data_IF_354484666918
#
_entry.id   IF_354484666918
#
_cell.length_a   1.000
_cell.length_b   1.000
_cell.length_c   1.000
_cell.angle_alpha   90.00
_cell.angle_beta   90.00
_cell.angle_gamma   90.00
#
_symmetry.space_group_name_H-M   'P 1'
#
loop_
_entity.id
_entity.type
_entity.pdbx_description
1 polymer ?
#
# COMPACT_ATOMS: atom_id res chain seq x y z
N UNK A 1 32.03 55.34 18.58
CA UNK A 1 31.82 54.97 17.53
C UNK A 1 32.76 53.55 16.57
N UNK A 2 33.89 53.08 17.03
CA UNK A 2 34.66 52.06 16.09
C UNK A 2 33.81 51.07 16.70
N UNK A 3 33.30 50.38 18.15
CA UNK A 3 32.88 48.88 18.23
C UNK A 3 31.41 49.02 17.49
N UNK A 4 30.51 50.13 17.12
CA UNK A 4 28.94 49.87 16.84
C UNK A 4 29.50 49.84 15.10
N UNK A 5 30.52 49.90 14.44
CA UNK A 5 30.87 49.66 13.14
C UNK A 5 31.78 48.10 12.83
N UNK A 6 32.04 47.82 13.99
CA UNK A 6 32.71 45.89 13.94
C UNK A 6 31.13 45.46 13.78
N UNK A 7 30.16 45.62 14.72
CA UNK A 7 29.32 45.15 15.42
C UNK A 7 27.82 44.84 14.11
N UNK A 8 28.06 45.74 12.83
CA UNK A 8 27.24 45.96 11.61
C UNK A 8 27.92 45.33 10.75
N UNK A 9 29.20 45.04 11.00
CA UNK A 9 30.17 44.17 10.15
C UNK A 9 29.88 42.69 10.23
N UNK A 10 29.98 42.48 11.88
CA UNK A 10 29.59 40.97 11.93
C UNK A 10 28.05 40.51 11.60
N UNK A 11 26.99 41.53 11.81
CA UNK A 11 25.87 40.97 11.64
C UNK A 11 25.86 40.96 10.36
N UNK A 12 26.26 42.23 9.38
CA UNK A 12 26.09 41.50 7.93
C UNK A 12 26.43 40.71 7.41
N UNK A 13 28.32 40.18 7.79
CA UNK A 13 28.81 38.84 7.64
C UNK A 13 27.62 37.90 7.93
N UNK A 14 27.12 37.72 9.23
CA UNK A 14 25.97 36.55 9.35
C UNK A 14 24.73 36.63 8.89
N UNK A 15 24.24 37.84 8.33
CA UNK A 15 23.63 37.29 7.35
C UNK A 15 23.75 36.89 6.41
N UNK A 16 24.83 37.08 5.71
CA UNK A 16 25.67 36.68 4.38
C UNK A 16 26.01 34.87 4.28
N UNK A 17 26.55 34.96 5.72
CA UNK A 17 26.23 33.35 5.97
C UNK A 17 25.21 32.26 5.61
N UNK A 18 24.61 33.15 6.62
CA UNK A 18 22.74 32.88 6.53
C UNK A 18 22.25 32.84 5.61
N UNK A 19 22.25 33.60 4.43
CA UNK A 19 21.82 33.57 2.98
C UNK A 19 22.98 32.66 2.45
N UNK A 20 23.68 32.33 2.44
CA UNK A 20 24.63 30.99 1.54
C UNK A 20 24.25 29.42 2.10
N UNK A 21 23.94 29.56 4.13
CA UNK A 21 23.89 28.75 4.60
C UNK A 21 22.16 27.84 3.70
N UNK A 22 21.46 28.72 3.54
CA UNK A 22 19.84 28.43 2.91
C UNK A 22 19.95 28.53 1.71
N UNK A 23 20.70 28.67 0.82
CA UNK A 23 21.43 28.53 -0.97
C UNK A 23 22.24 27.19 -0.85
N UNK A 24 22.97 26.51 -0.05
CA UNK A 24 23.42 25.03 -0.14
C UNK A 24 22.32 24.22 0.91
N UNK A 25 21.85 24.77 2.01
CA UNK A 25 20.62 23.30 2.06
C UNK A 25 19.77 23.76 1.03
N UNK A 26 19.42 24.36 0.24
CA UNK A 26 18.37 23.92 -1.21
C UNK A 26 18.68 23.19 -1.94
N UNK A 27 20.67 23.34 -2.19
CA UNK A 27 21.02 22.42 -3.12
C UNK A 27 21.58 21.02 -2.84
N UNK A 28 21.10 20.82 -1.59
CA UNK A 28 20.95 19.02 -0.89
C UNK A 28 20.30 18.78 -1.00
N UNK A 29 19.04 18.77 -1.47
CA UNK A 29 17.96 17.71 -1.86
C UNK A 29 17.60 17.96 -3.25
N UNK A 30 18.56 17.14 -4.07
CA UNK A 30 18.36 17.42 -5.15
C UNK A 30 17.84 15.47 -6.24
N UNK A 31 17.62 14.96 -4.97
CA UNK A 31 16.64 13.66 -5.27
C UNK A 31 15.52 13.47 -4.87
N UNK A 32 14.44 13.23 -5.84
CA UNK A 32 13.61 12.28 -5.17
C UNK A 32 12.60 12.98 -4.63
N UNK A 33 11.33 14.09 -4.72
CA UNK A 33 10.36 14.11 -3.93
C UNK A 33 9.04 13.38 -4.80
N UNK A 34 8.89 12.25 -4.16
CA UNK A 34 7.71 11.45 -4.53
C UNK A 34 7.16 12.14 -4.41
N UNK A 35 6.01 12.46 -5.53
CA UNK A 35 4.44 13.00 -5.23
C UNK A 35 3.30 11.68 -4.51
N UNK A 36 3.50 11.71 -3.45
CA UNK A 36 1.91 11.17 -2.90
C UNK A 36 0.96 10.87 -3.64
N UNK A 37 -0.07 9.84 -3.94
CA UNK A 37 -1.30 9.94 -4.11
C UNK A 37 -2.17 11.00 -4.19
N UNK A 38 -2.19 11.50 -3.27
CA UNK A 38 -3.35 12.89 -3.03
C UNK A 38 -2.67 13.67 -3.94
N UNK A 39 -1.09 14.84 -3.57
CA UNK A 39 -0.70 15.47 -4.75
C UNK A 39 -0.49 14.89 -6.06
N UNK A 40 -0.62 13.79 -6.53
CA UNK A 40 -0.97 13.27 -7.74
C UNK A 40 -2.49 13.56 -8.03
N UNK A 41 -3.40 13.33 -7.52
CA UNK A 41 -4.71 13.77 -7.77
C UNK A 41 -4.81 15.39 -7.48
N UNK A 42 -4.72 15.93 -7.02
CA UNK A 42 -4.75 17.36 -6.67
C UNK A 42 -3.84 18.07 -7.78
N UNK A 43 -2.86 17.74 -8.81
CA UNK A 43 -1.97 17.83 -9.55
C UNK A 43 -3.13 17.87 -10.93
N UNK A 44 -3.51 16.85 -11.15
CA UNK A 44 -4.61 16.36 -12.18
C UNK A 44 -5.77 16.85 -11.96
N UNK A 45 -6.11 16.91 -10.84
CA UNK A 45 -7.77 17.76 -11.03
C UNK A 45 -7.40 19.36 -11.61
N UNK A 46 -6.86 20.11 -10.48
CA UNK A 46 -6.20 21.49 -10.41
C UNK A 46 -6.01 21.72 -12.45
N UNK A 47 -5.21 20.82 -12.61
CA UNK A 47 -4.27 20.83 -14.14
C UNK A 47 -5.64 20.91 -15.18
N UNK A 48 -6.08 19.86 -14.62
CA UNK A 48 -7.50 19.65 -15.75
C UNK A 48 -8.43 21.11 -15.36
N UNK A 49 -8.64 21.73 -14.64
CA UNK A 49 -9.64 22.78 -14.56
C UNK A 49 -9.40 24.05 -14.95
N UNK A 50 -8.21 24.16 -14.81
CA UNK A 50 -7.49 25.82 -16.01
C UNK A 50 -7.45 24.93 -17.28
N UNK A 51 -6.97 23.86 -17.63
CA UNK A 51 -6.79 23.43 -19.50
C UNK A 51 -8.36 23.71 -19.64
N UNK A 52 -8.98 23.28 -18.45
CA UNK A 52 -11.12 22.99 -19.57
C UNK A 52 -10.86 24.86 -19.17
N UNK A 53 -10.68 25.97 -18.35
CA UNK A 53 -10.77 27.45 -18.61
C UNK A 53 -10.39 27.75 -19.63
N UNK A 54 -9.66 27.34 -20.62
CA UNK A 54 -8.46 27.91 -21.73
C UNK A 54 -7.46 28.10 -20.83
N UNK A 55 -7.00 28.24 -19.88
CA UNK A 55 -5.43 28.83 -19.18
C UNK A 55 -4.71 27.88 -20.08
N UNK A 56 -3.16 28.48 -20.75
CA UNK A 56 -2.72 27.86 -21.33
C UNK A 56 -1.69 26.87 -20.49
N UNK A 57 -0.88 25.83 -20.49
CA UNK A 57 -0.72 24.43 -19.72
C UNK A 57 0.71 25.56 -19.36
N UNK A 58 1.48 26.30 -19.74
CA UNK A 58 2.53 26.69 -19.15
C UNK A 58 2.35 27.83 -18.03
N UNK A 59 0.79 28.67 -18.26
CA UNK A 59 0.51 29.33 -16.76
C UNK A 59 -0.04 28.62 -15.93
N UNK A 60 -0.36 27.72 -16.28
CA UNK A 60 -1.25 26.77 -15.73
C UNK A 60 -0.39 26.15 -14.83
N UNK A 61 0.83 25.48 -14.96
CA UNK A 61 1.74 25.14 -14.37
C UNK A 61 2.46 26.46 -13.40
N UNK A 62 2.80 26.97 -13.68
CA UNK A 62 3.46 28.34 -12.62
C UNK A 62 2.21 28.60 -11.52
N UNK A 63 0.59 28.80 -12.01
CA UNK A 63 -0.08 28.91 -11.06
C UNK A 63 0.12 27.67 -9.55
N UNK A 64 0.25 26.34 -10.75
CA UNK A 64 0.22 25.05 -9.30
C UNK A 64 1.51 25.44 -8.82
N UNK A 65 2.75 25.99 -9.26
CA UNK A 65 4.36 26.11 -8.71
C UNK A 65 3.63 27.14 -7.58
N UNK A 66 3.04 27.82 -7.95
CA UNK A 66 3.00 29.10 -6.66
C UNK A 66 1.44 28.65 -5.44
N UNK A 67 0.99 27.80 -5.75
CA UNK A 67 -0.07 27.22 -4.54
C UNK A 67 0.72 26.17 -4.44
N UNK A 68 1.94 25.53 -4.30
CA UNK A 68 2.37 24.41 -3.68
C UNK A 68 2.59 24.14 -2.44
N UNK A 69 1.79 22.93 -2.08
CA UNK A 69 2.05 23.15 -0.59
C UNK A 69 2.99 22.88 0.43
N UNK A 70 4.56 22.48 -0.24
CA UNK A 70 5.93 22.59 0.29
C UNK A 70 6.79 22.86 -0.84
N UNK A 71 7.80 23.39 -0.53
CA UNK A 71 8.67 23.71 -1.32
C UNK A 71 9.24 22.57 -2.03
N UNK A 72 9.06 21.38 -1.47
CA UNK A 72 9.44 20.21 -2.43
C UNK A 72 8.59 19.83 -3.99
N UNK A 73 7.27 20.13 -3.29
CA UNK A 73 6.49 20.19 -4.70
C UNK A 73 6.68 21.28 -5.51
N UNK A 74 6.94 22.82 -4.97
CA UNK A 74 7.41 23.86 -6.05
C UNK A 74 8.52 23.22 -7.16
N UNK A 75 9.33 23.07 -6.37
CA UNK A 75 10.66 22.65 -7.55
C UNK A 75 10.45 21.37 -8.23
N UNK A 76 9.21 20.19 -8.07
CA UNK A 76 8.36 19.30 -9.09
C UNK A 76 7.99 20.30 -10.07
N UNK A 77 7.16 20.75 -9.81
CA UNK A 77 6.10 21.73 -10.75
C UNK A 77 7.30 22.64 -11.44
N UNK A 78 8.27 23.55 -10.75
CA UNK A 78 9.04 24.73 -11.43
C UNK A 78 9.67 23.68 -12.98
N UNK A 79 10.20 22.58 -12.49
CA UNK A 79 10.98 21.34 -13.28
C UNK A 79 9.86 21.23 -14.32
N UNK A 80 8.68 21.03 -14.29
CA UNK A 80 8.00 20.01 -15.50
C UNK A 80 7.93 22.04 -15.90
N UNK A 81 7.83 23.17 -15.20
CA UNK A 81 7.07 24.47 -15.59
C UNK A 81 8.34 24.47 -16.96
N UNK A 82 9.36 24.16 -16.52
CA UNK A 82 11.10 24.84 -17.36
C UNK A 82 10.77 23.48 -18.98
N UNK A 83 10.44 22.28 -18.77
CA UNK A 83 10.76 21.34 -19.28
C UNK A 83 9.96 21.60 -20.65
N UNK A 84 8.06 22.11 -20.39
CA UNK A 84 7.31 22.22 -21.29
C UNK A 84 7.57 23.59 -21.71
N UNK A 85 8.19 24.69 -20.98
CA UNK A 85 8.89 26.30 -21.80
C UNK A 85 9.93 25.97 -23.14
N UNK A 86 10.55 25.11 -22.65
CA UNK A 86 11.56 24.14 -23.76
C UNK A 86 11.40 22.96 -24.40
N UNK A 87 9.64 23.58 -24.90
CA UNK A 87 8.50 22.34 -25.75
C UNK A 87 9.13 21.03 -25.71
N UNK A 88 9.21 20.38 -24.44
CA UNK A 88 8.99 19.12 -24.10
C UNK A 88 7.42 18.98 -24.00
N UNK A 89 7.04 17.62 -24.32
CA UNK A 89 5.58 17.09 -23.49
C UNK A 89 5.61 16.76 -22.16
N UNK A 90 4.25 17.55 -21.80
CA UNK A 90 3.84 17.00 -19.81
C UNK A 90 4.59 15.46 -19.69
N UNK A 91 3.63 14.58 -20.68
CA UNK A 91 4.38 13.40 -20.21
C UNK A 91 5.64 12.42 -20.16
N UNK A 92 6.84 13.05 -21.17
CA UNK A 92 8.01 13.31 -20.55
C UNK A 92 8.21 13.51 -19.59
N UNK A 93 8.19 15.25 -19.50
CA UNK A 93 8.65 15.51 -18.02
C UNK A 93 7.92 14.80 -16.64
N UNK A 94 6.85 14.14 -16.91
CA UNK A 94 6.59 13.26 -15.57
C UNK A 94 7.30 12.32 -15.62
N UNK A 95 7.88 11.40 -16.94
CA UNK A 95 8.80 10.23 -16.60
C UNK A 95 9.74 10.58 -16.24
N UNK A 96 10.16 11.43 -16.56
CA UNK A 96 11.91 11.59 -15.84
C UNK A 96 12.12 11.81 -14.44
N UNK A 97 10.76 11.97 -13.80
CA UNK A 97 10.55 12.19 -12.53
C UNK A 97 10.27 11.24 -11.78
N UNK A 98 11.30 10.50 -11.51
CA UNK A 98 10.88 8.91 -10.99
C UNK A 98 10.29 9.11 -9.58
N UNK A 99 9.26 8.54 -9.42
CA UNK A 99 8.29 8.41 -8.77
C UNK A 99 6.92 9.33 -7.90
N UNK A 100 6.99 10.51 -9.03
CA UNK A 100 6.44 11.62 -9.13
C UNK A 100 5.23 10.88 -9.77
N UNK A 101 4.51 10.05 -10.77
CA UNK A 101 3.62 9.53 -11.58
C UNK A 101 4.39 7.90 -11.77
N UNK A 102 3.02 7.03 -11.56
CA UNK A 102 3.04 5.88 -12.36
C UNK A 102 3.30 5.44 -13.92
N UNK A 103 3.38 4.83 -14.30
CA UNK A 103 2.92 3.87 -15.55
C UNK A 103 1.90 4.71 -16.37
N UNK A 104 0.73 3.96 -16.06
CA UNK A 104 -0.68 4.50 -15.74
C UNK A 104 -0.48 5.76 -15.99
N UNK A 105 -0.27 6.68 -15.65
CA UNK A 105 -0.98 8.44 -15.09
C UNK A 105 -0.47 8.44 -16.08
N UNK A 106 1.23 8.55 -16.51
CA UNK A 106 1.98 9.01 -17.63
C UNK A 106 1.03 8.75 -18.79
N UNK A 107 0.88 7.65 -18.99
CA UNK A 107 0.37 6.97 -20.41
C UNK A 107 -0.88 7.81 -20.84
N UNK A 108 -1.77 7.42 -19.98
CA UNK A 108 -3.45 9.00 -19.77
C UNK A 108 -2.60 10.26 -19.81
N UNK A 109 -1.67 10.45 -19.65
CA UNK A 109 -1.60 12.17 -20.00
C UNK A 109 -0.85 11.57 -21.61
N UNK A 110 -0.24 10.88 -21.70
CA UNK A 110 0.34 11.33 -23.10
C UNK A 110 -0.14 10.76 -24.09
N UNK A 111 -1.34 10.49 -24.09
CA UNK A 111 -2.67 10.31 -24.80
C UNK A 111 -3.59 11.50 -25.11
N UNK A 112 -3.84 12.06 -23.83
CA UNK A 112 -4.15 13.22 -23.93
C UNK A 112 -3.89 14.34 -24.68
N UNK A 113 -2.48 14.38 -24.30
CA UNK A 113 -1.85 15.21 -24.94
C UNK A 113 -1.72 15.00 -26.76
N UNK A 114 -1.63 14.13 -27.32
CA UNK A 114 -1.77 13.92 -28.72
C UNK A 114 -2.73 13.75 -29.18
N UNK A 115 -3.90 13.35 -28.56
CA UNK A 115 -5.37 13.65 -29.13
C UNK A 115 -6.25 14.83 -28.77
N UNK A 116 -4.98 16.03 -27.81
CA UNK A 116 -6.18 17.25 -27.50
C UNK A 116 -7.12 17.18 -26.48
N UNK A 117 -7.43 15.74 -26.01
CA UNK A 117 -8.38 15.94 -24.79
C UNK A 117 -7.75 15.54 -23.37
N UNK A 118 -6.29 16.20 -23.10
CA UNK A 118 -5.84 15.99 -21.95
C UNK A 118 -6.38 16.67 -20.66
N UNK A 119 -7.12 17.76 -20.89
CA UNK A 119 -8.56 18.22 -19.57
C UNK A 119 -9.03 16.85 -19.04
N UNK A 120 -9.63 16.36 -20.07
CA UNK A 120 -10.97 15.22 -19.58
C UNK A 120 -9.66 14.03 -19.53
N UNK A 121 -9.05 13.80 -19.94
CA UNK A 121 -8.26 12.86 -19.17
C UNK A 121 -7.72 13.01 -17.93
N UNK A 122 -7.10 14.24 -17.71
CA UNK A 122 -6.87 14.61 -16.24
C UNK A 122 -7.33 14.68 -15.00
N UNK A 123 -8.92 14.77 -15.60
CA UNK A 123 -9.85 14.98 -14.47
C UNK A 123 -10.26 13.63 -14.58
N UNK A 124 -10.19 12.60 -15.58
CA UNK A 124 -10.45 10.95 -15.62
C UNK A 124 -9.42 10.57 -14.52
N UNK A 125 -7.87 10.95 -14.51
CA UNK A 125 -6.66 10.58 -13.81
C UNK A 125 -7.45 10.72 -12.36
N UNK A 126 -7.42 11.78 -12.14
CA UNK A 126 -7.82 12.54 -10.82
C UNK A 126 -8.97 11.87 -9.96
N UNK A 127 -9.95 11.11 -10.83
CA UNK A 127 -11.07 10.50 -10.24
C UNK A 127 -10.49 8.79 -10.06
N UNK A 128 -9.49 8.35 -11.01
CA UNK A 128 -9.27 6.87 -10.66
C UNK A 128 -8.23 7.15 -9.98
N UNK A 129 -7.26 8.11 -9.33
CA UNK A 129 -6.04 8.32 -8.21
C UNK A 129 -6.94 8.23 -6.83
N UNK A 130 -8.09 8.96 -7.04
CA UNK A 130 -8.93 8.97 -5.84
C UNK A 130 -9.70 7.72 -5.26
N UNK A 131 -10.56 6.94 -6.10
CA UNK A 131 -11.28 5.79 -5.97
C UNK A 131 -10.01 4.93 -5.47
N UNK A 132 -8.65 4.74 -6.30
CA UNK A 132 -7.66 4.02 -5.32
C UNK A 132 -7.41 4.08 -4.46
N UNK A 133 -7.60 5.45 -3.63
CA UNK A 133 -6.43 6.01 -2.25
C UNK A 133 -7.88 5.64 -1.53
N UNK A 134 -9.74 5.53 -2.06
CA UNK A 134 -10.14 5.26 -1.14
C UNK A 134 -10.40 3.62 -1.01
N UNK A 135 -10.33 2.78 -1.88
CA UNK A 135 -10.58 1.30 -1.50
C UNK A 135 -8.82 1.17 -0.71
N UNK A 136 -8.15 1.98 -0.93
CA UNK A 136 -6.83 1.59 -0.16
C UNK A 136 -6.95 1.91 1.32
N UNK A 137 -7.57 3.18 1.59
CA UNK A 137 -8.33 3.47 2.71
C UNK A 137 -9.90 2.57 3.58
N UNK A 138 -10.26 1.98 2.90
CA UNK A 138 -11.19 1.08 3.06
C UNK A 138 -10.55 -0.05 3.89
N UNK A 139 -9.55 -0.67 2.78
CA UNK A 139 -8.65 -1.86 3.29
C UNK A 139 -8.27 -1.77 4.53
N UNK A 140 -6.87 -0.88 5.04
CA UNK A 140 -6.74 -0.56 5.74
C UNK A 140 -7.34 -0.08 7.31
N UNK A 141 -8.21 0.88 6.66
CA UNK A 141 -9.11 1.06 7.92
C UNK A 141 -9.64 -0.15 8.34
N UNK A 142 -9.89 -1.34 7.81
CA UNK A 142 -10.25 -2.60 8.60
C UNK A 142 -9.66 -3.26 9.04
N UNK A 143 -8.25 -3.03 8.95
CA UNK A 143 -7.21 -3.87 9.69
C UNK A 143 -6.77 -3.34 10.85
N UNK A 144 -7.28 -2.03 11.23
CA UNK A 144 -6.97 -1.26 12.31
C UNK A 144 -7.41 -1.59 13.90
N UNK A 145 -8.95 -2.25 13.64
CA UNK A 145 -9.12 -2.47 14.86
C UNK A 145 -8.91 -4.20 15.02
N UNK A 146 -8.57 -5.51 14.12
CA UNK A 146 -7.70 -6.65 14.40
C UNK A 146 -6.66 -6.14 14.95
N UNK A 147 -5.58 -5.23 14.56
CA UNK A 147 -4.38 -5.28 14.93
C UNK A 147 -4.45 -4.56 16.35
N UNK A 148 -5.08 -3.47 16.58
CA UNK A 148 -4.98 -2.85 18.17
C UNK A 148 -5.73 -4.08 18.83
N UNK A 149 -6.34 -4.83 18.94
CA UNK A 149 -7.09 -5.54 19.94
C UNK A 149 -5.45 -6.81 20.11
N UNK A 150 -4.93 -7.46 19.24
CA UNK A 150 -4.14 -8.57 19.02
C UNK A 150 -2.50 -7.89 20.16
N UNK A 151 -2.88 -6.43 19.35
CA UNK A 151 -1.64 -5.92 20.49
C UNK A 151 -1.97 -5.97 21.58
N UNK A 152 -3.33 -5.80 22.15
CA UNK A 152 -3.71 -5.15 23.68
C UNK A 152 -3.76 -6.77 24.51
N UNK A 153 -4.27 -7.65 23.64
CA UNK A 153 -4.16 -8.75 24.41
C UNK A 153 -2.89 -9.36 24.37
N UNK A 154 -1.79 -9.36 23.41
CA UNK A 154 -0.61 -9.82 23.68
C UNK A 154 0.01 -9.20 24.64
N UNK A 155 -0.24 -7.73 24.44
CA UNK A 155 0.45 -6.92 25.64
C UNK A 155 -0.10 -7.26 27.15
N UNK A 156 -1.09 -7.40 27.18
CA UNK A 156 -1.74 -7.91 28.71
C UNK A 156 -1.08 -9.34 29.00
N UNK A 157 -1.46 -9.80 28.18
CA UNK A 157 -0.45 -11.50 28.37
C UNK A 157 0.84 -11.70 28.78
N UNK A 158 1.46 -11.02 27.85
CA UNK A 158 2.99 -10.94 27.89
C UNK A 158 2.94 -10.31 29.60
N UNK A 159 2.58 -9.18 29.98
CA UNK A 159 2.47 -8.22 31.00
C UNK A 159 2.52 -8.94 32.34
N UNK A 160 1.04 -10.28 32.70
CA UNK A 160 0.75 -10.79 33.16
C UNK A 160 1.76 -11.88 33.41
N UNK A 161 2.71 -12.59 32.68
CA UNK A 161 3.33 -13.41 32.47
C UNK A 161 4.74 -13.52 33.14
N UNK A 162 4.95 -12.15 32.19
CA UNK A 162 6.60 -12.15 31.94
C UNK A 162 7.15 -11.12 33.34
N UNK A 163 5.78 -10.59 34.14
CA UNK A 163 6.11 -9.55 35.29
C UNK A 163 5.45 -10.00 36.40
N UNK A 164 3.64 -9.85 36.52
CA UNK A 164 3.29 -10.47 37.07
C UNK A 164 3.20 -11.72 37.95
N UNK A 165 3.13 -12.75 36.91
CA UNK A 165 3.63 -14.24 37.39
C UNK A 165 4.55 -14.45 37.80
N UNK A 166 5.67 -14.20 37.57
CA UNK A 166 6.80 -14.53 38.51
C UNK A 166 7.40 -13.87 40.37
N UNK A 167 6.59 -12.66 40.36
CA UNK A 167 6.27 -12.75 41.90
C UNK A 167 5.50 -13.43 42.52
N UNK A 168 4.56 -14.29 41.96
CA UNK A 168 3.85 -14.98 42.52
C UNK A 168 4.39 -17.14 43.00
N UNK A 169 5.07 -16.98 42.23
CA UNK A 169 6.11 -18.11 41.94
C UNK A 169 6.96 -18.48 43.29
N UNK A 170 7.42 -17.76 44.31
CA UNK A 170 8.08 -18.09 45.11
C UNK A 170 7.14 -18.71 46.21
N UNK A 171 5.79 -18.64 45.78
CA UNK A 171 4.96 -18.78 46.83
C UNK A 171 4.56 -20.28 46.88
N UNK A 172 4.97 -21.31 45.08
CA UNK A 172 4.59 -22.05 45.20
C UNK A 172 5.33 -22.72 45.41
N UNK A 173 6.31 -22.50 45.10
CA UNK A 173 7.87 -23.09 45.23
C UNK A 173 7.93 -23.35 46.89
N UNK A 174 7.89 -23.16 47.48
CA UNK A 174 7.59 -22.86 49.61
C UNK A 174 6.65 -23.61 49.82
N UNK A 175 5.61 -24.24 49.02
CA UNK A 175 4.39 -24.93 49.33
C UNK A 175 4.69 -26.50 48.84
N UNK A 176 5.63 -26.79 47.92
CA UNK A 176 5.81 -28.21 47.73
C UNK A 176 4.95 -28.53 46.69
N UNK A 177 4.12 -28.11 46.34
CA UNK A 177 3.23 -28.45 45.40
C UNK A 177 3.16 -28.63 44.37
N UNK A 178 2.73 -30.25 43.78
CA UNK A 178 2.96 -30.43 42.37
C UNK A 178 2.24 -29.55 41.27
N UNK A 179 3.34 -28.22 40.77
CA UNK A 179 2.21 -27.64 39.30
C UNK A 179 1.76 -28.37 38.48
N UNK A 180 0.51 -28.07 38.37
CA UNK A 180 0.08 -28.37 36.77
C UNK A 180 0.62 -28.03 35.50
N UNK A 181 0.24 -28.59 34.92
CA UNK A 181 0.82 -28.90 33.34
C UNK A 181 0.59 -27.41 33.06
N UNK A 182 -0.52 -26.98 32.69
CA UNK A 182 -0.17 -25.33 32.43
C UNK A 182 0.46 -24.13 33.07
N UNK A 183 0.70 -24.80 34.45
CA UNK A 183 1.10 -23.47 34.90
C UNK A 183 2.60 -23.84 34.64
N UNK A 184 3.48 -25.06 34.50
CA UNK A 184 4.33 -25.29 33.96
C UNK A 184 4.78 -24.72 32.71
N UNK A 185 4.10 -25.22 31.61
CA UNK A 185 4.22 -24.57 30.23
C UNK A 185 3.79 -23.13 30.52
N UNK A 186 3.26 -22.24 31.51
CA UNK A 186 3.26 -20.84 31.56
C UNK A 186 3.99 -20.18 31.82
N UNK A 187 4.99 -20.89 32.89
CA UNK A 187 6.39 -20.94 33.40
C UNK A 187 7.89 -20.68 32.51
N UNK A 188 7.47 -21.76 31.79
CA UNK A 188 8.53 -21.98 30.77
C UNK A 188 8.53 -20.45 29.26
N UNK A 189 7.22 -20.21 29.11
CA UNK A 189 7.12 -18.94 28.37
C UNK A 189 7.30 -18.12 28.87
N UNK A 190 7.30 -17.94 30.15
CA UNK A 190 7.69 -16.77 31.52
C UNK A 190 9.16 -16.46 31.09
N UNK A 191 9.96 -17.51 31.87
CA UNK A 191 11.21 -17.45 31.49
C UNK A 191 11.50 -17.23 30.34
N UNK A 192 11.28 -17.60 29.30
CA UNK A 192 11.38 -17.34 27.52
C UNK A 192 11.56 -16.07 27.26
N UNK A 193 10.21 -15.29 27.65
CA UNK A 193 10.46 -13.87 27.42
C UNK A 193 11.18 -12.82 28.15
N UNK A 194 11.31 -13.24 29.60
CA UNK A 194 12.16 -12.96 29.76
C UNK A 194 13.66 -12.54 29.63
N UNK A 195 14.19 -13.77 29.29
CA UNK A 195 15.46 -14.10 28.93
C UNK A 195 15.69 -14.00 27.75
N UNK A 196 14.98 -14.13 26.13
CA UNK A 196 15.17 -14.12 25.39
C UNK A 196 13.68 -13.32 24.67
N UNK A 197 13.02 -12.76 25.46
CA UNK A 197 11.90 -11.67 24.64
C UNK A 197 12.81 -9.94 23.99
N UNK A 198 13.36 -9.90 24.55
CA UNK A 198 14.33 -8.74 23.79
C UNK A 198 14.91 -9.12 22.48
N UNK A 199 16.10 -10.43 22.94
CA UNK A 199 16.71 -10.19 21.73
C UNK A 199 15.39 -10.77 20.55
N UNK A 200 14.62 -11.39 20.70
CA UNK A 200 13.18 -12.01 19.92
C UNK A 200 13.02 -10.68 19.53
N UNK A 201 12.40 -9.43 19.95
CA UNK A 201 12.19 -8.70 19.72
C UNK A 201 13.04 -7.87 18.08
N UNK A 202 14.42 -7.67 18.75
CA UNK A 202 14.97 -7.58 18.14
C UNK A 202 15.89 -8.52 16.87
N UNK A 203 15.63 -9.36 16.59
CA UNK A 203 15.34 -10.67 15.84
C UNK A 203 14.44 -10.20 14.89
N UNK A 204 13.24 -9.84 14.92
CA UNK A 204 12.00 -9.86 14.51
C UNK A 204 11.98 -8.95 13.69
N UNK A 205 12.33 -7.76 13.90
CA UNK A 205 12.49 -6.37 13.41
C UNK A 205 13.74 -6.17 12.43
N UNK A 206 14.73 -6.93 13.35
CA UNK A 206 16.04 -7.31 12.01
C UNK A 206 15.53 -7.86 10.44
N UNK A 207 14.98 -9.33 11.00
CA UNK A 207 14.85 -10.14 9.88
C UNK A 207 13.71 -9.38 9.51
N UNK A 208 12.49 -8.43 9.74
CA UNK A 208 11.63 -7.94 9.22
C UNK A 208 12.07 -6.54 8.37
N UNK A 209 13.09 -5.90 8.56
CA UNK A 209 14.24 -5.44 7.81
C UNK A 209 14.41 -5.86 6.74
N UNK A 210 15.55 -6.82 6.68
CA UNK A 210 15.83 -7.87 5.87
C UNK A 210 15.38 -8.30 5.25
N UNK A 211 14.09 -9.36 5.28
CA UNK A 211 12.73 -9.08 4.43
C UNK A 211 12.79 -8.27 3.70
N UNK A 212 11.86 -7.11 3.95
CA UNK A 212 11.99 -6.27 3.66
C UNK A 212 13.06 -5.19 2.41
N UNK A 213 14.06 -5.32 2.78
CA UNK A 213 15.27 -5.34 1.27
C UNK A 213 15.63 -6.64 0.55
N UNK A 214 15.26 -7.62 1.10
CA UNK A 214 15.35 -8.52 0.51
C UNK A 214 13.96 -8.80 -0.78
N UNK A 215 13.31 -8.62 -0.34
CA UNK A 215 11.76 -8.10 -1.09
C UNK A 215 11.86 -6.74 -1.93
N UNK A 216 12.34 -6.01 -1.48
CA UNK A 216 12.87 -5.04 -2.29
C UNK A 216 14.29 -5.31 -3.82
N UNK A 217 15.13 -5.90 -3.19
CA UNK A 217 16.08 -6.26 -4.07
C UNK A 217 16.14 -7.23 -4.90
N UNK A 218 15.62 -8.72 -4.60
CA UNK A 218 15.55 -10.24 -5.29
C UNK A 218 14.35 -10.00 -5.40
N UNK A 219 14.45 -10.29 -7.23
CA UNK A 219 12.99 -10.74 -7.68
C UNK A 219 13.00 -11.57 -7.66
N UNK A 220 13.05 -13.17 -7.35
CA UNK A 220 12.39 -14.55 -7.00
C UNK A 220 11.72 -14.81 -6.18
N UNK A 221 12.15 -13.71 -4.46
CA UNK A 221 11.35 -13.76 -3.14
C UNK A 221 10.53 -13.06 -3.54
N UNK A 222 10.55 -11.45 -4.34
CA UNK A 222 8.84 -11.14 -4.32
C UNK A 222 8.17 -11.96 -5.15
N UNK A 223 8.62 -12.88 -6.53
CA UNK A 223 7.46 -13.83 -7.02
C UNK A 223 6.90 -14.69 -6.67
N UNK A 224 7.83 -15.26 -5.35
CA UNK A 224 7.44 -16.28 -4.43
C UNK A 224 6.21 -15.73 -3.38
N UNK A 225 6.31 -14.41 -2.62
CA UNK A 225 5.82 -13.98 -1.72
C UNK A 225 4.03 -13.90 -2.38
N UNK A 226 4.37 -12.80 -3.93
CA UNK A 226 2.81 -12.41 -4.70
C UNK A 226 2.27 -14.20 -4.80
N UNK A 227 2.88 -14.70 -5.12
CA UNK A 227 2.40 -16.04 -5.61
C UNK A 227 1.68 -16.52 -4.25
N UNK A 228 2.53 -16.55 -2.82
CA UNK A 228 1.79 -17.33 -1.96
C UNK A 228 0.78 -16.59 -1.31
N UNK A 229 0.83 -15.16 -1.34
CA UNK A 229 -0.46 -14.38 -0.96
C UNK A 229 -1.50 -14.44 -1.68
N UNK A 230 -1.24 -15.52 -3.09
CA UNK A 230 -2.71 -15.60 -3.44
C UNK A 230 -3.43 -17.14 -3.49
N UNK A 231 -3.02 -17.87 -2.09
CA UNK A 231 -2.90 -19.22 -1.93
C UNK A 231 -3.64 -19.28 -0.82
N UNK A 232 -3.29 -18.03 0.15
CA UNK A 232 -3.40 -17.56 1.73
C UNK A 232 -4.99 -17.88 1.83
N UNK A 233 -5.40 -18.87 2.57
CA UNK A 233 -7.45 -18.54 2.80
C UNK A 233 -7.85 -17.24 3.42
N UNK A 234 -8.77 -16.95 3.04
CA UNK A 234 -9.39 -15.05 2.75
C UNK A 234 -8.64 -14.57 2.41
N UNK A 235 -6.95 -13.99 2.40
CA UNK A 235 -6.68 -13.55 1.57
C UNK A 235 -6.21 -12.93 0.47
N UNK A 236 -6.09 -15.13 -0.33
CA UNK A 236 -5.97 -15.05 -1.81
C UNK A 236 -7.21 -14.57 -2.22
N UNK A 237 -9.04 -15.05 -2.15
CA UNK A 237 -9.58 -14.48 -2.78
C UNK A 237 -9.60 -13.09 -2.88
N UNK A 238 -9.27 -12.45 -1.68
CA UNK A 238 -9.02 -10.82 -1.65
C UNK A 238 -8.00 -10.51 -3.20
N UNK A 239 -6.68 -10.84 -2.78
CA UNK A 239 -6.03 -10.40 -3.72
C UNK A 239 -5.91 -10.74 -5.00
N UNK A 240 -6.90 -11.66 -5.10
CA UNK A 240 -7.04 -12.33 -7.16
C UNK A 240 -8.06 -11.09 -7.25
N UNK A 241 -9.53 -10.87 -6.80
CA UNK A 241 -10.54 -9.87 -6.80
C UNK A 241 -9.65 -8.65 -7.09
N UNK A 242 -8.92 -7.83 -6.12
CA UNK A 242 -8.21 -7.16 -6.31
C UNK A 242 -7.17 -6.67 -7.45
N UNK A 243 -6.66 -8.07 -8.42
CA UNK A 243 -5.76 -7.47 -9.47
C UNK A 243 -7.13 -7.60 -10.46
N UNK A 244 -8.22 -8.11 -10.18
CA UNK A 244 -8.89 -8.56 -11.29
C UNK A 244 -9.71 -6.85 -11.69
N UNK A 245 -9.98 -6.42 -10.72
CA UNK A 245 -10.79 -4.94 -10.37
C UNK A 245 -9.60 -3.88 -10.61
N UNK A 246 -8.28 -4.32 -11.10
CA UNK A 246 -6.95 -3.41 -11.86
C UNK A 246 -6.99 -3.66 -12.70
N UNK A 247 -7.29 -5.08 -13.61
CA UNK A 247 -7.13 -5.51 -14.52
C UNK A 247 -7.99 -5.06 -15.68
N UNK A 248 -9.24 -4.95 -15.26
CA UNK A 248 -10.69 -4.98 -16.17
C UNK A 248 -10.77 -3.23 -16.29
N UNK A 249 -10.24 -2.49 -14.90
CA UNK A 249 -10.42 -1.19 -14.82
C UNK A 249 -9.33 -0.28 -15.76
N UNK A 250 -7.99 -0.71 -15.97
CA UNK A 250 -7.04 -0.49 -16.79
C UNK A 250 -7.36 -0.79 -18.03
N UNK A 251 -7.68 -1.57 -18.15
CA UNK A 251 -7.78 -2.39 -19.46
C UNK A 251 -9.01 -1.50 -20.08
N UNK A 252 -10.50 -1.01 -19.69
CA UNK A 252 -11.60 -0.51 -19.95
C UNK A 252 -11.14 0.66 -20.39
N UNK A 253 -10.31 1.55 -19.37
CA UNK A 253 -10.23 2.56 -19.46
C UNK A 253 -9.11 3.05 -21.01
N UNK A 254 -8.37 2.57 -21.09
CA UNK A 254 -6.76 2.28 -22.25
C UNK A 254 -7.97 2.39 -23.14
N UNK A 255 -8.70 1.18 -23.57
CA UNK A 255 -9.43 1.05 -24.34
C UNK A 255 -10.91 1.95 -24.82
N UNK A 256 -11.03 2.65 -24.10
CA UNK A 256 -11.87 4.06 -24.10
C UNK A 256 -11.34 5.08 -24.90
N UNK A 257 -10.09 4.96 -24.39
CA UNK A 257 -9.16 5.88 -24.80
C UNK A 257 -8.35 5.74 -25.87
N UNK A 258 -8.91 4.87 -27.02
CA UNK A 258 -8.65 4.35 -28.50
C UNK A 258 -7.27 3.72 -28.05
N UNK A 259 -6.52 3.10 -27.26
CA UNK A 259 -5.67 2.40 -27.29
C UNK A 259 -5.80 1.25 -27.95
N UNK A 260 -4.97 0.50 -28.71
CA UNK A 260 -4.46 -0.86 -29.15
C UNK A 260 -4.85 -1.87 -27.95
N UNK A 261 -5.89 -2.84 -27.94
CA UNK A 261 -6.02 -3.97 -27.07
C UNK A 261 -4.44 -4.38 -26.50
N UNK A 262 -3.58 -4.74 -27.31
CA UNK A 262 -2.62 -5.41 -27.03
C UNK A 262 -1.41 -4.02 -26.44
N UNK A 263 -1.70 -3.09 -26.63
CA UNK A 263 -1.02 -1.96 -26.04
C UNK A 263 -1.45 -1.86 -24.53
N UNK A 264 -2.72 -1.77 -24.61
CA UNK A 264 -3.31 -1.44 -23.08
C UNK A 264 -3.01 -2.62 -22.28
N UNK A 265 -3.26 -3.96 -22.87
CA UNK A 265 -2.48 -5.02 -21.79
C UNK A 265 -0.97 -5.02 -21.46
N UNK A 266 0.06 -4.53 -22.22
CA UNK A 266 1.00 -4.26 -21.96
C UNK A 266 1.39 -3.08 -20.87
N UNK A 267 0.98 -2.19 -20.91
CA UNK A 267 0.20 -0.93 -19.98
C UNK A 267 0.32 -1.13 -18.63
N UNK A 268 -1.19 -2.01 -18.91
CA UNK A 268 -1.87 -2.76 -17.57
C UNK A 268 -0.73 -3.55 -16.75
N UNK A 269 0.08 -4.21 -17.58
CA UNK A 269 0.73 -5.16 -16.62
C UNK A 269 2.09 -4.27 -16.04
N UNK A 270 2.23 -3.09 -16.19
CA UNK A 270 3.41 -2.53 -15.87
C UNK A 270 2.64 -1.79 -14.74
N UNK A 271 1.13 -1.37 -14.51
CA UNK A 271 0.74 -0.97 -13.44
C UNK A 271 0.60 -1.86 -12.43
N UNK A 272 0.59 -3.12 -12.66
CA UNK A 272 0.21 -4.15 -11.79
C UNK A 272 1.06 -4.37 -10.88
N UNK A 273 0.89 -4.43 -9.45
CA UNK A 273 1.51 -4.92 -8.25
C UNK A 273 2.08 -6.19 -8.09
N UNK A 274 1.15 -7.03 -8.70
CA UNK A 274 1.37 -8.59 -8.54
C UNK A 274 2.13 -9.03 -9.71
N UNK A 275 3.54 -9.72 -9.48
CA UNK A 275 3.73 -9.72 -10.56
C UNK A 275 3.49 -11.58 -11.38
N UNK A 276 2.81 -11.89 -10.78
CA UNK A 276 2.20 -13.35 -11.89
C UNK A 276 0.81 -12.44 -12.01
N UNK A 277 0.07 -11.49 -11.84
CA UNK A 277 -0.74 -10.55 -12.64
C UNK A 277 0.03 -9.91 -13.89
N UNK A 278 0.76 -9.24 -13.47
CA UNK A 278 1.90 -8.75 -14.65
C UNK A 278 2.42 -9.79 -15.69
N UNK A 279 2.60 -10.99 -15.58
CA UNK A 279 3.51 -11.77 -16.38
C UNK A 279 2.37 -12.32 -17.58
N UNK A 280 1.02 -12.49 -17.03
CA UNK A 280 -0.03 -13.17 -17.60
C UNK A 280 -0.59 -11.66 -18.67
N UNK A 281 -0.73 -10.81 -18.43
CA UNK A 281 -0.96 -9.28 -18.87
C UNK A 281 -0.20 -9.27 -20.21
N UNK A 282 1.56 -9.50 -19.93
CA UNK A 282 2.35 -9.64 -21.00
C UNK A 282 2.38 -10.61 -21.91
N UNK A 283 1.46 -11.82 -21.82
CA UNK A 283 1.23 -13.25 -22.40
C UNK A 283 0.18 -12.73 -23.17
N UNK A 284 -0.61 -12.87 -22.22
CA UNK A 284 -1.98 -11.84 -23.15
C UNK A 284 -1.87 -11.04 -24.42
N UNK A 285 -1.03 -9.85 -24.13
CA UNK A 285 -0.38 -9.01 -25.16
C UNK A 285 0.03 -9.53 -25.96
N UNK A 286 1.31 -10.54 -26.39
CA UNK A 286 1.38 -11.34 -27.14
C UNK A 286 0.32 -12.46 -27.32
N UNK A 287 -0.40 -12.81 -27.09
CA UNK A 287 -1.15 -13.86 -27.75
C UNK A 287 -2.19 -12.86 -28.43
N UNK A 288 -3.20 -11.51 -28.00
CA UNK A 288 -3.81 -10.78 -28.86
C UNK A 288 -3.39 -10.74 -29.73
N UNK A 289 -1.63 -9.98 -30.10
CA UNK A 289 -0.90 -9.63 -31.73
C UNK A 289 -1.11 -10.60 -31.90
N UNK A 290 -1.24 -12.02 -31.83
CA UNK A 290 -1.47 -13.15 -32.69
C UNK A 290 -2.83 -13.39 -32.88
N UNK A 291 -3.90 -12.28 -33.03
CA UNK A 291 -5.12 -12.80 -32.99
C UNK A 291 -5.90 -14.00 -32.22
N UNK A 292 -5.23 -13.98 -31.02
CA UNK A 292 -5.98 -15.10 -30.43
C UNK A 292 -6.49 -14.54 -29.00
N UNK A 293 -8.24 -14.85 -29.04
CA UNK A 293 -9.51 -13.98 -28.42
C UNK A 293 -9.18 -14.09 -26.87
N UNK A 294 -9.00 -12.95 -25.81
CA UNK A 294 -8.87 -12.83 -24.54
C UNK A 294 -9.98 -13.55 -24.16
N UNK A 295 -11.06 -13.90 -24.63
CA UNK A 295 -11.85 -14.78 -23.46
C UNK A 295 -11.36 -16.15 -23.29
N UNK A 296 -10.27 -16.61 -24.68
CA UNK A 296 -10.12 -17.87 -24.92
C UNK A 296 -8.67 -18.07 -24.09
N UNK A 297 -7.66 -16.81 -23.88
CA UNK A 297 -6.56 -16.67 -22.66
C UNK A 297 -7.22 -16.76 -21.41
N UNK A 298 -8.25 -15.91 -21.23
CA UNK A 298 -8.59 -15.89 -19.69
C UNK A 298 -9.44 -17.51 -19.11
N UNK A 299 -10.36 -17.96 -20.05
CA UNK A 299 -10.39 -19.40 -19.38
C UNK A 299 -9.58 -20.25 -19.43
N UNK A 300 -8.74 -20.46 -20.22
CA UNK A 300 -7.35 -21.34 -19.82
C UNK A 300 -6.92 -21.03 -18.44
N UNK A 301 -7.00 -19.94 -17.75
CA UNK A 301 -6.28 -19.70 -16.56
C UNK A 301 -7.09 -19.29 -15.54
N UNK A 302 -7.56 -20.35 -15.47
CA UNK A 302 -9.14 -20.30 -14.35
C UNK A 302 -9.01 -19.74 -12.57
N UNK A 303 -7.67 -20.80 -12.63
CA UNK A 303 -6.90 -19.93 -11.10
C UNK A 303 -6.67 -18.78 -10.74
N UNK A 304 -7.25 -17.82 -11.67
CA UNK A 304 -6.26 -16.18 -11.89
C UNK A 304 -7.87 -15.95 -11.97
N UNK A 305 -7.92 -16.21 -13.13
CA UNK A 305 -9.22 -15.45 -13.93
C UNK A 305 -10.53 -16.30 -13.67
N UNK A 306 -11.38 -15.86 -13.13
CA UNK A 306 -12.92 -16.39 -12.62
C UNK A 306 -14.10 -16.66 -13.95
N UNK A 307 -14.49 -18.00 -14.61
CA UNK A 307 -15.02 -18.13 -15.59
C UNK A 307 -16.01 -17.38 -15.74
N UNK A 308 -16.57 -16.10 -15.22
CA UNK A 308 -17.57 -15.25 -15.28
C UNK A 308 -16.76 -14.10 -15.83
N UNK A 309 -15.49 -13.63 -15.67
CA UNK A 309 -14.76 -12.86 -16.33
C UNK A 309 -14.89 -12.97 -17.30
N UNK A 310 -14.09 -14.18 -17.99
CA UNK A 310 -13.94 -14.80 -19.36
C UNK A 310 -15.11 -15.17 -20.38
N UNK A 311 -16.47 -15.31 -19.59
CA UNK A 311 -17.58 -15.48 -20.39
C UNK A 311 -18.32 -13.94 -20.86
N UNK A 312 -18.42 -13.16 -20.07
CA UNK A 312 -18.40 -12.22 -20.09
C UNK A 312 -17.39 -10.70 -21.16
N UNK A 313 -16.10 -11.09 -21.17
CA UNK A 313 -15.25 -10.93 -22.30
C UNK A 313 -15.12 -11.54 -23.43
N UNK A 314 -15.91 -12.22 -23.29
CA UNK A 314 -16.53 -13.14 -25.03
C UNK A 314 -17.23 -12.33 -25.83
N UNK A 315 -18.31 -12.13 -24.49
CA UNK A 315 -19.84 -10.80 -25.48
C UNK A 315 -18.83 -9.69 -25.80
N UNK A 316 -18.10 -9.04 -24.78
CA UNK A 316 -17.27 -7.78 -25.17
C UNK A 316 -16.67 -7.87 -26.30
N UNK A 317 -15.92 -8.86 -26.56
CA UNK A 317 -15.59 -9.21 -28.14
C UNK A 317 -16.20 -9.72 -28.92
N UNK A 318 -17.02 -10.13 -29.27
CA UNK A 318 -18.21 -10.43 -30.42
C UNK A 318 -18.99 -9.26 -30.76
N UNK A 319 -19.45 -8.35 -29.63
CA UNK A 319 -20.22 -7.13 -29.67
C UNK A 319 -19.28 -6.10 -30.00
N UNK A 320 -17.86 -5.98 -30.14
CA UNK A 320 -17.48 -4.97 -30.43
C UNK A 320 -17.29 -3.91 -28.97
N UNK A 321 -17.55 -4.64 -27.70
CA UNK A 321 -18.05 -3.50 -26.82
C UNK A 321 -16.76 -3.82 -25.38
N UNK A 322 -15.81 -3.79 -25.70
CA UNK A 322 -14.93 -4.97 -24.66
C UNK A 322 -14.74 -3.88 -24.05
N UNK A 323 -14.36 -2.77 -24.46
CA UNK A 323 -14.15 -1.22 -23.12
C UNK A 323 -15.49 -1.40 -22.01
N UNK A 324 -16.15 -1.35 -22.60
CA UNK A 324 -17.89 -1.32 -21.62
C UNK A 324 -18.16 -2.14 -21.00
N UNK A 325 -17.99 -3.56 -21.41
CA UNK A 325 -17.68 -4.59 -20.57
C UNK A 325 -16.88 -5.01 -19.19
N UNK A 326 -15.63 -4.39 -20.08
CA UNK A 326 -14.33 -4.16 -18.57
C UNK A 326 -14.32 -3.77 -17.87
N UNK A 327 -15.24 -2.10 -18.36
CA UNK A 327 -15.69 -1.05 -17.65
C UNK A 327 -16.51 -1.78 -16.37
N UNK A 328 -17.76 -2.40 -16.77
CA UNK A 328 -18.66 -3.17 -15.97
C UNK A 328 -18.27 -4.01 -14.76
N UNK A 329 -17.55 -4.92 -15.40
CA UNK A 329 -16.66 -5.76 -14.59
C UNK A 329 -15.84 -5.37 -13.71
N UNK A 330 -15.19 -4.09 -13.96
CA UNK A 330 -14.37 -3.60 -12.91
C UNK A 330 -14.98 -2.91 -11.62
N UNK A 331 -16.68 -2.37 -11.71
CA UNK A 331 -17.36 -1.90 -10.90
C UNK A 331 -17.91 -3.19 -10.28
N UNK A 332 -18.32 -4.03 -11.10
CA UNK A 332 -18.99 -5.60 -9.98
C UNK A 332 -17.62 -6.07 -9.58
N UNK A 333 -16.77 -6.47 -9.84
CA UNK A 333 -15.69 -6.92 -8.52
C UNK A 333 -14.96 -5.84 -7.92
N UNK A 334 -15.42 -4.66 -7.87
CA UNK A 334 -15.24 -3.69 -6.76
C UNK A 334 -16.25 -3.70 -5.58
N UNK A 335 -17.61 -3.83 -6.10
CA UNK A 335 -18.38 -3.81 -5.42
C UNK A 335 -17.92 -5.36 -4.40
N UNK A 336 -17.73 -6.49 -5.23
CA UNK A 336 -17.68 -7.77 -4.23
C UNK A 336 -16.53 -7.77 -3.27
N UNK A 337 -15.11 -6.95 -3.74
CA UNK A 337 -13.91 -6.45 -3.25
C UNK A 337 -14.42 -5.92 -1.66
N UNK A 338 -15.05 -5.02 -1.75
CA UNK A 338 -15.88 -4.43 -1.11
C UNK A 338 -16.65 -5.16 0.03
N UNK A 339 -17.50 -6.01 -0.47
CA UNK A 339 -18.81 -6.77 0.50
C UNK A 339 -17.69 -7.84 1.03
N UNK A 340 -16.53 -8.58 0.48
CA UNK A 340 -15.73 -9.32 1.19
C UNK A 340 -14.82 -8.68 2.54
N UNK A 341 -14.03 -7.36 2.06
CA UNK A 341 -13.35 -6.61 2.85
C UNK A 341 -14.45 -6.05 4.58
N UNK A 342 -15.50 -5.70 3.89
CA UNK A 342 -16.92 -5.69 4.83
C UNK A 342 -17.03 -7.03 5.93
N UNK A 343 -17.32 -8.09 5.39
CA UNK A 343 -17.02 -9.24 6.01
C UNK A 343 -15.78 -9.73 6.29
N UNK A 344 -14.83 -9.51 5.87
CA UNK A 344 -13.64 -9.86 6.75
C UNK A 344 -13.16 -9.64 7.69
N UNK A 345 -13.46 -8.56 8.32
CA UNK A 345 -13.63 -7.77 9.39
C UNK A 345 -14.86 -8.15 10.47
N UNK A 346 -15.61 -8.42 10.11
CA UNK A 346 -17.01 -8.93 10.75
C UNK A 346 -16.20 -10.18 11.18
N UNK A 347 -16.04 -11.12 10.59
CA UNK A 347 -15.43 -12.67 10.76
C UNK A 347 -14.33 -13.32 11.20
N UNK A 348 -13.57 -11.82 11.59
CA UNK A 348 -12.33 -11.98 12.16
C UNK A 348 -12.57 -12.10 13.56
N UNK A 349 -13.50 -10.89 14.19
CA UNK A 349 -13.77 -10.62 15.43
C UNK A 349 -14.18 -12.02 15.85
N UNK A 350 -14.79 -13.17 15.80
CA UNK A 350 -15.32 -14.22 16.58
C UNK A 350 -14.17 -15.27 16.32
N UNK A 351 -13.11 -15.08 15.61
CA UNK A 351 -11.84 -16.21 15.72
C UNK A 351 -10.73 -14.96 16.61
N UNK A 352 -11.07 -13.48 17.10
CA UNK A 352 -10.07 -13.43 17.92
C UNK A 352 -10.75 -13.34 19.54
N UNK A 353 -12.13 -12.69 19.64
CA UNK A 353 -12.77 -13.48 20.43
C UNK A 353 -12.75 -15.04 21.06
N UNK A 354 -12.21 -16.00 20.60
CA UNK A 354 -11.78 -16.98 20.90
C UNK A 354 -10.68 -17.48 21.07
N UNK A 355 -9.43 -16.86 20.76
CA UNK A 355 -8.28 -17.22 20.30
C UNK A 355 -8.30 -16.17 21.76
N UNK A 356 -8.48 -15.03 22.23
CA UNK A 356 -8.04 -13.89 23.07
C UNK A 356 -8.85 -15.09 24.42
N UNK A 357 -9.98 -15.48 24.53
CA UNK A 357 -10.64 -16.48 25.77
C UNK A 357 -10.10 -17.95 25.67
N UNK A 358 -9.86 -18.71 24.94
CA UNK A 358 -8.87 -19.47 25.41
C UNK A 358 -7.12 -18.40 25.47
N UNK A 359 -6.16 -18.12 25.10
CA UNK A 359 -5.16 -17.38 25.99
C UNK A 359 -5.50 -16.77 27.49
N UNK A 360 -6.35 -15.78 27.84
CA UNK A 360 -6.92 -15.67 29.18
C UNK A 360 -7.41 -16.89 29.77
N UNK A 361 -8.29 -17.43 29.55
CA UNK A 361 -8.25 -18.87 29.99
C UNK A 361 -7.44 -19.97 30.60
N UNK A 362 -5.95 -19.76 29.31
CA UNK A 362 -5.04 -20.63 29.79
C UNK A 362 -3.90 -19.88 30.68
N UNK A 363 -3.95 -18.60 31.02
CA UNK A 363 -3.38 -18.08 31.86
C UNK A 363 -4.25 -17.97 33.29
N UNK A 364 -5.53 -17.83 33.27
CA UNK A 364 -6.49 -17.93 34.40
C UNK A 364 -5.90 -19.24 35.36
N UNK A 365 -6.12 -20.44 34.05
CA UNK A 365 -6.24 -21.94 35.14
C UNK A 365 -5.24 -22.08 35.24
N UNK A 366 -3.77 -21.69 34.73
CA UNK A 366 -2.42 -21.68 35.57
C UNK A 366 -1.96 -20.95 36.15
N UNK A 367 -2.89 -19.95 36.93
CA UNK A 367 -2.81 -19.34 38.13
C UNK A 367 -3.77 -19.20 39.46
N UNK A 368 -4.58 -19.71 38.94
CA UNK A 368 -5.96 -20.37 39.84
C UNK A 368 -5.54 -21.58 40.30
N UNK A 369 -5.72 -22.38 39.39
CA UNK A 369 -5.23 -24.20 40.01
C UNK A 369 -4.44 -24.54 41.02
N UNK A 370 -3.24 -24.08 41.14
CA UNK A 370 -1.98 -24.19 42.13
C UNK A 370 -2.79 -23.53 43.55
N UNK A 371 -3.21 -22.42 43.54
CA UNK A 371 -3.88 -21.52 44.58
C UNK A 371 -5.30 -22.90 44.91
N UNK A 372 -6.13 -23.12 44.31
CA UNK A 372 -6.85 -23.87 44.89
C UNK A 372 -6.24 -25.20 45.39
N UNK A 373 -5.49 -25.97 44.50
CA UNK A 373 -4.60 -27.23 45.33
C UNK A 373 -3.78 -27.04 46.46
N UNK A 374 -3.56 -25.88 46.68
CA UNK A 374 -2.72 -25.32 47.94
C UNK A 374 -3.83 -25.38 49.24
N UNK A 375 -5.02 -24.83 49.00
CA UNK A 375 -6.28 -24.12 49.87
C UNK A 375 -6.64 -25.30 50.41
N UNK A 376 -6.85 -26.26 49.54
CA UNK A 376 -7.55 -27.98 49.70
C UNK A 376 -6.86 -28.77 50.81
N UNK A 377 -5.30 -28.69 50.15
CA UNK A 377 -4.38 -29.13 50.85
C UNK A 377 -3.59 -28.57 52.07
N UNK A 378 -4.10 -27.68 52.77
CA UNK A 378 -4.14 -27.22 54.18
C UNK A 378 -4.23 -28.01 55.01
N UNK A 379 -3.42 -28.35 56.46
CA UNK A 379 -4.46 -29.08 57.22
C UNK A 379 -5.12 -28.00 58.30
N UNK A 380 -6.11 -28.87 58.72
CA UNK A 380 -7.44 -27.82 59.23
C UNK A 380 -6.64 -27.77 61.09
#
# INVERSE_FOLDING_TARGET
MSEIHELKQYFDKAKKHAKNLHGRMSRISFGTTKLSTREQTLFAKRLAFLIKAGVPILESLMILRDQASSPGIARVYERITNDIANGQYLHKSLKRLKGAFGDFAINIIEVGEHSGILSQNLIYLAEELKKKEELRRKILGAMVYPIFITIATLGVTALLTAYIFPKIMPIFTSLHAKLPFSTRALIAVSDYLREWGVLTVIVLVVAGIIFSALHRRVPPVRMWNDRMLLHIPLAGGMAKTYNIVTFCRTVGILLKSGILLSDALRITGDTMRNRVYRRECYRLAEKVEKGEPVSRYLLKHRVLFPPMLSHMVAIGEKTGRLSDVMTYLSELYEAELEDFTKNLSVSIEPILMLVMGLIVGFVAISVITPIYDITQNLPR
#
